data_IF_775653400458
#
_entry.id   IF_775653400458
#
_cell.length_a   1.000
_cell.length_b   1.000
_cell.length_c   1.000
_cell.angle_alpha   90.00
_cell.angle_beta   90.00
_cell.angle_gamma   90.00
#
_symmetry.space_group_name_H-M   'P 1'
#
loop_
_entity.id
_entity.type
_entity.pdbx_description
1 polymer ?
#
# COMPACT_ATOMS: atom_id res chain seq x y z
N UNK A 1 -12.68 -11.36 -41.15
CA UNK A 1 -13.15 -11.57 -40.02
C UNK A 1 -12.25 -11.54 -38.86
N UNK A 2 -10.93 -10.73 -38.90
CA UNK A 2 -9.85 -11.03 -38.13
C UNK A 2 -9.59 -9.94 -37.32
N UNK A 3 -10.32 -8.67 -37.44
CA UNK A 3 -10.29 -7.04 -36.44
C UNK A 3 -10.89 -7.15 -35.20
N UNK A 4 -11.18 -8.06 -34.74
CA UNK A 4 -12.30 -7.87 -32.88
C UNK A 4 -10.88 -8.22 -32.09
N UNK A 5 -10.07 -8.60 -32.22
CA UNK A 5 -9.31 -9.57 -31.59
C UNK A 5 -8.00 -8.61 -30.77
N UNK A 6 -7.77 -7.20 -31.20
CA UNK A 6 -7.36 -5.66 -30.78
C UNK A 6 -7.37 -5.15 -29.98
N UNK A 7 -8.61 -5.05 -29.93
CA UNK A 7 -9.69 -3.57 -29.30
C UNK A 7 -9.90 -4.32 -27.71
N UNK A 8 -9.34 -5.49 -27.02
CA UNK A 8 -9.50 -6.12 -26.11
C UNK A 8 -7.86 -5.81 -24.88
N UNK A 9 -7.03 -5.34 -25.83
CA UNK A 9 -5.65 -4.75 -24.52
C UNK A 9 -5.91 -3.12 -24.25
N UNK A 10 -6.73 -2.61 -24.61
CA UNK A 10 -6.56 -1.01 -24.06
C UNK A 10 -7.07 -0.63 -22.69
N UNK A 11 -7.63 -2.03 -22.49
CA UNK A 11 -8.64 -1.59 -20.75
C UNK A 11 -8.27 -1.97 -19.55
N UNK A 12 -6.77 -2.67 -19.57
CA UNK A 12 -6.49 -2.36 -18.64
C UNK A 12 -5.99 -1.25 -18.06
N UNK A 13 -6.96 -0.44 -17.35
CA UNK A 13 -6.52 0.90 -16.87
C UNK A 13 -5.87 0.54 -15.63
N UNK A 14 -4.77 1.48 -15.43
CA UNK A 14 -3.73 1.54 -14.53
C UNK A 14 -4.39 1.88 -13.44
N UNK A 15 -5.09 0.28 -12.95
CA UNK A 15 -5.19 0.01 -11.37
C UNK A 15 -3.64 0.26 -10.80
N UNK A 16 -3.16 1.03 -10.43
CA UNK A 16 -1.62 0.55 -9.56
C UNK A 16 -1.56 -0.04 -8.80
N UNK A 17 -0.63 -1.14 -9.48
CA UNK A 17 -0.28 -2.32 -8.88
C UNK A 17 -0.63 -2.79 -7.22
N UNK A 18 -1.41 -3.67 -6.80
CA UNK A 18 -1.71 -3.97 -5.36
C UNK A 18 -0.12 -3.51 -4.29
N UNK A 19 0.84 -4.03 -4.74
CA UNK A 19 1.98 -3.36 -3.82
C UNK A 19 2.25 -1.21 -3.89
N UNK A 20 2.07 -0.96 -5.11
CA UNK A 20 2.23 0.23 -5.26
C UNK A 20 1.08 1.23 -4.00
N UNK A 21 -0.05 0.52 -3.78
CA UNK A 21 -1.25 0.76 -2.74
C UNK A 21 -0.94 0.58 -1.74
N UNK A 22 -0.46 -0.27 -1.27
CA UNK A 22 0.11 -0.67 -0.14
C UNK A 22 1.36 0.11 0.32
N UNK A 23 2.33 0.67 -0.68
CA UNK A 23 3.57 1.43 -0.32
C UNK A 23 3.07 2.75 0.05
N UNK A 24 1.74 3.70 -1.11
CA UNK A 24 1.32 4.84 -0.49
C UNK A 24 0.93 4.21 0.82
N UNK A 25 0.09 3.67 1.21
CA UNK A 25 -0.49 3.50 2.22
C UNK A 25 0.37 3.27 3.39
N UNK A 26 1.64 2.38 3.49
CA UNK A 26 2.87 2.27 4.76
C UNK A 26 3.79 4.06 4.67
N UNK A 27 3.50 4.85 3.46
CA UNK A 27 3.89 6.10 3.60
C UNK A 27 2.94 6.96 4.55
N UNK A 28 1.77 6.91 4.24
CA UNK A 28 0.69 7.92 4.69
C UNK A 28 0.89 7.57 6.35
N UNK A 29 0.82 6.75 6.56
CA UNK A 29 0.62 6.27 8.16
C UNK A 29 1.63 6.17 9.00
N UNK A 30 2.65 6.58 8.46
CA UNK A 30 4.56 6.74 8.91
C UNK A 30 4.52 8.71 8.96
N UNK A 31 3.55 9.01 8.18
CA UNK A 31 3.50 10.90 8.18
C UNK A 31 2.19 11.05 9.12
N UNK A 32 1.51 10.38 8.91
CA UNK A 32 0.45 10.57 10.32
C UNK A 32 1.25 10.37 12.01
N UNK A 33 1.44 9.43 11.79
CA UNK A 33 2.11 8.68 12.85
C UNK A 33 3.21 10.13 13.54
N UNK A 34 4.52 10.47 12.43
CA UNK A 34 5.56 11.94 12.89
C UNK A 34 4.39 13.21 13.19
N UNK A 35 3.25 12.91 12.24
CA UNK A 35 2.21 14.17 13.15
C UNK A 35 1.76 14.35 14.21
N UNK A 36 1.34 13.13 14.69
CA UNK A 36 1.00 12.66 15.83
C UNK A 36 1.95 12.85 17.13
N UNK A 37 3.18 12.20 16.98
CA UNK A 37 4.18 12.20 17.75
C UNK A 37 4.29 13.49 18.33
N UNK A 38 4.66 14.51 16.96
CA UNK A 38 4.89 15.74 17.07
C UNK A 38 3.94 16.66 17.52
N UNK A 39 2.78 16.98 17.56
CA UNK A 39 1.64 17.47 17.55
C UNK A 39 1.05 17.26 18.91
N UNK A 40 1.50 15.84 19.33
CA UNK A 40 0.02 15.21 20.59
C UNK A 40 1.17 13.56 20.91
N UNK A 41 2.39 14.65 21.76
CA UNK A 41 3.11 13.54 22.10
C UNK A 41 2.99 12.90 23.60
N UNK A 42 1.29 13.17 24.26
CA UNK A 42 0.83 12.61 25.23
C UNK A 42 -0.06 11.03 24.71
N UNK A 43 -0.24 11.27 23.19
CA UNK A 43 -1.03 9.78 22.82
C UNK A 43 -0.63 8.87 22.50
N UNK A 44 0.03 8.21 23.54
CA UNK A 44 0.97 7.15 23.51
C UNK A 44 0.13 6.46 22.54
N UNK A 45 -0.89 5.66 22.83
CA UNK A 45 -1.63 4.90 22.59
C UNK A 45 -1.99 5.19 21.10
N UNK A 46 -2.39 6.21 20.61
CA UNK A 46 -2.70 6.62 19.37
C UNK A 46 -1.21 6.04 18.20
N UNK A 47 -0.03 6.29 18.67
CA UNK A 47 0.74 6.37 18.16
C UNK A 47 1.61 4.44 18.52
N UNK A 48 1.02 4.40 19.28
CA UNK A 48 1.12 2.33 19.55
C UNK A 48 0.30 1.95 18.25
N UNK A 49 -1.15 2.54 18.27
CA UNK A 49 -1.97 1.62 17.35
C UNK A 49 -1.48 2.00 16.15
N UNK A 50 -1.07 3.88 15.35
CA UNK A 50 -0.86 3.23 14.47
C UNK A 50 0.44 2.84 13.95
N UNK A 51 1.41 2.81 14.93
CA UNK A 51 2.92 1.80 14.48
C UNK A 51 2.09 -0.04 14.07
N UNK A 52 1.42 -0.09 14.85
CA UNK A 52 0.87 -1.80 14.91
C UNK A 52 0.34 -1.34 12.81
N UNK A 53 -0.81 -0.55 12.89
CA UNK A 53 -1.27 -0.55 11.59
C UNK A 53 -0.05 -0.27 10.51
N UNK A 54 1.05 -0.09 10.64
CA UNK A 54 1.92 0.82 9.70
C UNK A 54 2.53 -1.10 9.81
N UNK A 55 2.73 -1.83 10.50
CA UNK A 55 3.77 -3.19 10.36
C UNK A 55 2.59 -4.28 9.67
N UNK A 56 1.31 -4.05 10.08
CA UNK A 56 0.42 -5.15 9.28
C UNK A 56 0.68 -4.32 7.71
N UNK A 57 0.37 -3.39 7.55
CA UNK A 57 0.46 -3.29 6.17
C UNK A 57 1.36 -3.60 5.62
N UNK A 58 2.79 -3.29 5.94
CA UNK A 58 4.37 -3.28 5.77
C UNK A 58 4.28 -4.92 5.04
N UNK A 59 3.83 -5.90 6.39
CA UNK A 59 3.95 -7.58 6.50
C UNK A 59 3.21 -8.05 5.46
N UNK A 60 2.17 -7.44 4.91
CA UNK A 60 1.58 -7.62 3.70
C UNK A 60 2.07 -7.58 2.57
N UNK A 61 2.85 -5.95 1.98
CA UNK A 61 3.58 -5.97 0.85
C UNK A 61 4.70 -6.89 0.52
N UNK A 62 5.51 -7.59 2.38
CA UNK A 62 6.08 -8.29 1.95
C UNK A 62 5.86 -9.37 1.38
N UNK A 63 4.58 -10.10 1.46
CA UNK A 63 3.74 -11.03 1.19
C UNK A 63 3.76 -11.43 -0.25
N UNK A 64 3.06 -10.27 -0.69
CA UNK A 64 3.04 -9.99 -2.18
C UNK A 64 3.78 -9.99 -2.42
N UNK A 65 5.02 -9.24 -2.59
CA UNK A 65 6.46 -8.85 -2.87
C UNK A 65 7.16 -10.79 -3.21
N UNK A 66 7.28 -11.35 -2.46
CA UNK A 66 7.17 -13.14 -2.35
C UNK A 66 6.57 -13.52 -3.38
N UNK A 67 5.02 -13.12 -3.47
CA UNK A 67 4.29 -14.69 -4.17
C UNK A 67 4.71 -13.31 -5.89
N UNK A 68 5.51 -12.51 -6.04
CA UNK A 68 5.18 -12.35 -7.27
C UNK A 68 6.32 -12.54 -8.05
N UNK A 69 7.75 -12.84 -7.26
CA UNK A 69 9.20 -13.59 -7.52
C UNK A 69 8.69 -14.59 -7.81
N UNK A 70 7.80 -15.63 -7.60
CA UNK A 70 7.87 -16.66 -8.02
C UNK A 70 7.03 -17.23 -8.78
N UNK A 71 6.97 -16.37 -10.16
CA UNK A 71 6.13 -16.63 -11.23
C UNK A 71 7.39 -16.33 -12.61
#
# INVERSE_FOLDING_TARGET
MAESNQQQQQQQQQQQSPAQQLARAVTNIRKVQNMVELNYPNQGDAIHMLREAGDLVWAEVQRMQQQQGQQ
#
